data_IF_644815041314
#
_entry.id   IF_644815041314
#
_cell.length_a   1.000
_cell.length_b   1.000
_cell.length_c   1.000
_cell.angle_alpha   90.00
_cell.angle_beta   90.00
_cell.angle_gamma   90.00
#
_symmetry.space_group_name_H-M   'P 1'
#
loop_
_entity.id
_entity.type
_entity.pdbx_description
1 polymer ?
#
# COMPACT_ATOMS: atom_id res chain seq x y z
N UNK A 1 -41.63 -41.90 -1.98
CA UNK A 1 -40.68 -40.64 -1.39
C UNK A 1 -39.15 -41.39 -0.68
N UNK A 2 -39.02 -42.45 -0.45
CA UNK A 2 -37.60 -42.50 -0.53
C UNK A 2 -36.74 -42.39 -1.52
N UNK A 3 -37.52 -43.40 -2.62
CA UNK A 3 -36.60 -42.99 -3.84
C UNK A 3 -36.08 -41.44 -4.28
N UNK A 4 -36.91 -40.65 -4.23
CA UNK A 4 -36.75 -39.05 -4.79
C UNK A 4 -35.91 -38.32 -3.70
N UNK A 5 -35.57 -38.95 -2.16
CA UNK A 5 -35.14 -38.70 -1.07
C UNK A 5 -33.41 -38.85 -1.56
N UNK A 6 -33.21 -40.40 -2.47
CA UNK A 6 -31.84 -40.43 -2.26
C UNK A 6 -31.97 -40.39 -3.86
N UNK A 7 -32.55 -40.40 -4.87
CA UNK A 7 -32.01 -39.58 -6.30
C UNK A 7 -31.41 -37.84 -5.97
N UNK A 8 -32.00 -37.03 -4.99
CA UNK A 8 -32.28 -35.95 -4.80
C UNK A 8 -30.70 -35.48 -4.30
N UNK A 9 -30.37 -36.56 -3.14
CA UNK A 9 -29.63 -36.55 -2.25
C UNK A 9 -30.11 -35.49 -1.00
N UNK A 10 -31.39 -36.13 -0.80
CA UNK A 10 -31.90 -35.23 0.61
C UNK A 10 -32.60 -36.05 1.33
N UNK A 11 -32.96 -35.76 2.70
CA UNK A 11 -33.54 -36.01 3.38
C UNK A 11 -34.68 -36.56 3.31
N UNK A 12 -35.76 -37.65 3.08
CA UNK A 12 -36.99 -37.78 3.47
C UNK A 12 -38.28 -36.62 3.81
N UNK A 13 -37.57 -35.56 5.37
CA UNK A 13 -38.41 -34.98 5.48
C UNK A 13 -38.07 -33.48 5.33
N UNK A 14 -36.60 -33.53 4.15
CA UNK A 14 -36.28 -32.15 3.77
C UNK A 14 -36.83 -32.51 2.01
N UNK A 15 -37.46 -33.25 1.67
CA UNK A 15 -38.33 -33.45 0.42
C UNK A 15 -39.62 -33.06 0.93
N UNK A 16 -40.39 -33.52 1.95
CA UNK A 16 -41.40 -32.52 2.56
C UNK A 16 -42.15 -31.51 2.63
N UNK A 17 -40.41 -30.92 3.23
CA UNK A 17 -41.19 -29.16 3.27
C UNK A 17 -41.03 -28.25 1.92
N UNK A 18 -39.94 -29.25 0.78
CA UNK A 18 -40.03 -29.03 -0.31
C UNK A 18 -41.23 -29.07 -1.06
N UNK A 19 -41.86 -30.19 -0.28
CA UNK A 19 -43.28 -29.74 -1.62
C UNK A 19 -44.24 -29.13 -0.88
N UNK A 20 -44.02 -28.94 0.75
CA UNK A 20 -45.38 -27.68 1.10
C UNK A 20 -45.03 -26.92 0.81
N UNK A 21 -43.95 -26.23 0.49
CA UNK A 21 -43.11 -25.32 -0.16
C UNK A 21 -43.53 -25.09 -1.33
N UNK A 22 -44.38 -25.29 -2.18
CA UNK A 22 -44.42 -25.86 -3.41
C UNK A 22 -43.13 -25.84 -4.58
N UNK A 23 -42.03 -25.85 -4.47
CA UNK A 23 -40.88 -26.56 -5.07
C UNK A 23 -40.99 -27.92 -5.94
N UNK A 24 -41.42 -28.86 -5.07
CA UNK A 24 -41.68 -30.22 -5.58
C UNK A 24 -43.09 -30.36 -5.64
N UNK A 25 -43.76 -30.32 -6.80
CA UNK A 25 -45.48 -30.50 -6.85
C UNK A 25 -46.00 -32.09 -6.67
N UNK A 26 -46.89 -32.22 -5.99
CA UNK A 26 -47.54 -33.43 -5.93
C UNK A 26 -48.24 -34.13 -6.72
N UNK A 27 -47.63 -34.96 -6.94
CA UNK A 27 -48.65 -35.55 -8.04
C UNK A 27 -50.07 -36.54 -7.22
N UNK A 28 -51.05 -36.24 -8.01
CA UNK A 28 -52.49 -36.59 -7.39
C UNK A 28 -52.67 -38.10 -7.66
N UNK A 29 -52.11 -38.94 -8.31
CA UNK A 29 -51.78 -40.31 -7.98
C UNK A 29 -51.03 -41.12 -7.80
N UNK A 30 -50.45 -41.51 -6.86
CA UNK A 30 -49.82 -41.96 -5.87
C UNK A 30 -48.24 -42.41 -6.81
N UNK A 31 -47.57 -41.79 -7.83
CA UNK A 31 -46.52 -42.02 -8.49
C UNK A 31 -46.07 -40.35 -8.95
N UNK A 32 -44.73 -40.09 -8.05
CA UNK A 32 -44.10 -38.59 -8.17
C UNK A 32 -43.85 -38.93 -9.76
N UNK A 33 -44.04 -37.99 -10.45
CA UNK A 33 -43.04 -38.29 -12.11
C UNK A 33 -41.87 -37.90 -11.28
N UNK A 34 -40.63 -38.50 -11.19
CA UNK A 34 -39.07 -38.24 -10.89
C UNK A 34 -38.95 -36.68 -11.88
N UNK A 35 -38.99 -36.75 -13.10
CA UNK A 35 -38.85 -35.91 -13.79
C UNK A 35 -38.85 -34.30 -12.93
N UNK A 36 -40.31 -34.24 -13.06
CA UNK A 36 -41.01 -33.09 -12.30
C UNK A 36 -40.18 -32.66 -10.74
N UNK A 37 -40.11 -33.23 -10.14
CA UNK A 37 -39.55 -33.23 -8.86
C UNK A 37 -37.87 -32.79 -8.76
N UNK A 38 -36.90 -33.20 -10.17
CA UNK A 38 -35.82 -33.20 -10.40
C UNK A 38 -35.46 -31.80 -10.74
N UNK A 39 -36.62 -31.36 -12.18
CA UNK A 39 -36.70 -29.82 -12.92
C UNK A 39 -37.14 -28.90 -11.43
N UNK A 40 -37.90 -29.15 -10.42
CA UNK A 40 -38.45 -28.20 -9.75
C UNK A 40 -36.94 -27.99 -8.76
N UNK A 41 -36.24 -29.28 -7.98
CA UNK A 41 -34.98 -28.64 -7.71
C UNK A 41 -34.16 -28.26 -8.29
N UNK A 42 -34.05 -28.17 -9.10
CA UNK A 42 -33.20 -27.65 -9.70
C UNK A 42 -33.02 -26.28 -10.18
N UNK A 43 -34.38 -26.24 -10.13
CA UNK A 43 -34.87 -24.73 -10.49
C UNK A 43 -34.86 -23.47 -9.13
N UNK A 44 -34.72 -24.72 -7.90
CA UNK A 44 -34.86 -24.17 -6.52
C UNK A 44 -33.25 -24.18 -6.36
N UNK A 45 -32.57 -24.68 -7.06
CA UNK A 45 -31.10 -24.72 -6.69
C UNK A 45 -30.77 -22.88 -8.03
N UNK A 46 -31.28 -23.17 -9.20
CA UNK A 46 -30.95 -21.99 -9.39
C UNK A 46 -31.12 -20.46 -8.69
N UNK A 47 -32.25 -20.37 -8.68
CA UNK A 47 -32.94 -19.15 -7.35
C UNK A 47 -31.82 -19.15 -6.26
N UNK A 48 -31.53 -19.76 -5.94
CA UNK A 48 -30.74 -19.76 -4.50
C UNK A 48 -29.47 -19.30 -5.06
N UNK A 49 -28.98 -19.51 -6.23
CA UNK A 49 -27.61 -19.30 -6.79
C UNK A 49 -27.77 -17.67 -7.18
N UNK A 50 -28.48 -17.23 -7.69
CA UNK A 50 -28.91 -15.72 -8.48
C UNK A 50 -29.59 -15.37 -7.00
N UNK A 51 -29.97 -15.62 -5.93
CA UNK A 51 -30.16 -14.67 -4.84
C UNK A 51 -29.06 -14.20 -4.65
N UNK A 52 -29.09 -12.66 -4.69
CA UNK A 52 -27.71 -11.72 -3.93
C UNK A 52 -27.04 -11.89 -2.67
N UNK A 53 -27.32 -12.54 -2.07
CA UNK A 53 -26.52 -13.08 -1.24
C UNK A 53 -25.34 -13.68 -1.38
N UNK A 54 -24.95 -14.25 -3.03
CA UNK A 54 -23.86 -14.50 -3.18
C UNK A 54 -22.51 -13.27 -3.81
N UNK A 55 -23.19 -12.23 -4.36
CA UNK A 55 -22.53 -10.89 -4.71
C UNK A 55 -21.89 -9.98 -3.58
N UNK A 56 -22.71 -10.18 -2.40
CA UNK A 56 -22.72 -9.32 -1.45
C UNK A 56 -21.51 -9.86 -0.58
N UNK A 57 -21.52 -11.40 -0.22
CA UNK A 57 -20.59 -12.57 0.29
C UNK A 57 -19.03 -11.93 -0.71
N UNK A 58 -19.10 -12.12 -1.50
CA UNK A 58 -18.14 -11.79 -2.62
C UNK A 58 -17.52 -10.33 -2.27
N UNK A 59 -18.17 -9.38 -2.51
CA UNK A 59 -17.80 -8.03 -2.20
C UNK A 59 -17.37 -7.84 -1.15
N UNK A 60 -17.95 -8.42 -0.01
CA UNK A 60 -17.20 -8.36 1.14
C UNK A 60 -15.72 -9.33 1.43
N UNK A 61 -15.66 -10.24 0.85
CA UNK A 61 -14.39 -10.62 1.03
C UNK A 61 -13.67 -10.05 0.17
N UNK A 62 -13.76 -9.85 -1.05
CA UNK A 62 -12.82 -8.29 -1.81
C UNK A 62 -12.44 -7.29 -0.75
N UNK A 63 -13.52 -6.81 0.16
CA UNK A 63 -12.75 -5.51 0.80
C UNK A 63 -12.26 -5.81 1.70
N UNK A 64 -12.44 -7.30 2.64
CA UNK A 64 -11.40 -7.92 3.79
C UNK A 64 -10.29 -8.11 3.09
N UNK A 65 -9.78 -8.91 1.74
CA UNK A 65 -8.44 -9.05 1.21
C UNK A 65 -8.05 -7.82 1.32
N UNK A 66 -8.59 -6.72 0.76
CA UNK A 66 -8.03 -5.53 0.30
C UNK A 66 -7.58 -5.00 1.24
N UNK A 67 -7.90 -4.96 2.66
CA UNK A 67 -7.94 -4.75 3.95
C UNK A 67 -6.40 -5.22 4.56
N UNK A 68 -6.71 -6.43 4.29
CA UNK A 68 -5.40 -6.93 4.47
C UNK A 68 -4.09 -6.64 4.14
N UNK A 69 -4.14 -6.72 2.71
CA UNK A 69 -2.97 -6.13 2.29
C UNK A 69 -2.49 -4.99 2.31
N UNK A 70 -3.48 -3.96 2.47
CA UNK A 70 -2.73 -2.71 2.80
C UNK A 70 -2.44 -2.64 4.41
N UNK A 71 -2.69 -3.55 5.37
CA UNK A 71 -2.49 -3.69 6.69
C UNK A 71 -1.01 -4.16 6.49
N UNK A 72 -1.00 -5.06 5.40
CA UNK A 72 0.26 -5.64 5.51
C UNK A 72 1.40 -5.06 4.44
N UNK A 73 0.90 -4.54 4.12
CA UNK A 73 1.83 -2.84 3.32
C UNK A 73 1.95 -2.36 4.08
N UNK A 74 1.20 -1.43 5.16
CA UNK A 74 1.47 -0.48 6.46
C UNK A 74 2.89 -1.02 7.23
N UNK A 75 2.75 -2.83 7.72
CA UNK A 75 3.30 -3.16 8.91
C UNK A 75 4.69 -3.04 7.62
N UNK A 76 5.07 -3.40 6.88
CA UNK A 76 6.33 -3.54 5.75
C UNK A 76 6.79 -2.42 5.79
N UNK A 77 5.92 -1.26 5.75
CA UNK A 77 6.47 0.19 5.71
C UNK A 77 7.08 0.88 6.89
N UNK A 78 6.22 0.04 7.84
CA UNK A 78 7.17 0.46 9.54
C UNK A 78 8.05 -0.21 10.03
N UNK A 79 8.10 -1.00 9.46
CA UNK A 79 9.58 -2.08 9.50
C UNK A 79 10.45 -1.94 8.36
N UNK A 80 10.03 -0.90 7.65
CA UNK A 80 11.50 -0.94 7.03
C UNK A 80 11.58 0.88 7.60
N UNK A 81 10.91 1.66 8.08
CA UNK A 81 11.33 2.91 8.64
C UNK A 81 11.98 2.47 9.89
N UNK A 82 11.69 1.54 10.86
CA UNK A 82 12.50 0.52 11.84
C UNK A 82 13.92 0.50 11.39
N UNK A 83 14.22 -0.21 10.01
CA UNK A 83 15.66 -0.25 9.69
C UNK A 83 15.90 1.08 9.47
N UNK A 84 15.46 2.32 9.11
CA UNK A 84 15.82 3.38 8.25
C UNK A 84 16.13 3.20 6.85
N UNK A 85 15.30 2.15 6.26
CA UNK A 85 15.28 1.98 4.87
C UNK A 85 14.28 3.39 4.17
N UNK A 86 13.74 4.02 4.77
CA UNK A 86 12.05 5.10 4.47
C UNK A 86 12.11 6.08 5.41
N UNK A 87 12.41 7.31 4.62
CA UNK A 87 12.61 8.02 5.36
C UNK A 87 11.45 8.93 5.04
N UNK A 88 10.65 10.20 5.84
CA UNK A 88 9.71 11.18 5.05
C UNK A 88 10.07 12.17 4.41
N UNK A 89 9.32 12.36 3.12
CA UNK A 89 10.29 13.35 2.17
C UNK A 89 9.72 14.59 2.91
N UNK A 90 8.73 14.66 3.78
CA UNK A 90 9.12 15.80 3.98
C UNK A 90 10.20 16.85 5.53
N UNK A 91 10.51 15.78 6.17
CA UNK A 91 11.75 15.47 6.66
C UNK A 91 12.95 15.78 5.92
N UNK A 92 13.37 14.78 4.69
CA UNK A 92 13.56 15.23 4.21
C UNK A 92 14.56 16.43 3.43
N UNK A 93 13.34 16.98 3.22
CA UNK A 93 13.45 18.21 2.44
C UNK A 93 13.81 19.03 3.42
N UNK A 94 13.11 19.55 4.78
CA UNK A 94 13.49 20.37 5.42
C UNK A 94 14.90 20.19 6.10
N UNK A 95 15.42 18.44 6.29
CA UNK A 95 16.87 18.43 6.11
C UNK A 95 17.92 19.45 5.63
N UNK A 96 17.47 19.13 4.55
CA UNK A 96 18.21 19.15 2.98
C UNK A 96 18.21 20.77 2.71
N UNK A 97 16.72 21.63 3.33
CA UNK A 97 16.35 22.86 3.55
C UNK A 97 17.63 23.50 4.61
N UNK A 98 17.79 23.05 5.55
CA UNK A 98 18.98 23.11 6.55
C UNK A 98 20.28 23.39 5.72
N UNK A 99 20.74 22.16 5.27
CA UNK A 99 22.43 21.95 5.01
C UNK A 99 22.11 22.62 3.87
N UNK A 100 21.43 23.27 2.25
CA UNK A 100 21.64 24.46 1.70
C UNK A 100 21.66 25.50 2.06
N UNK A 101 21.19 26.11 3.42
CA UNK A 101 21.17 27.12 3.98
C UNK A 101 22.45 27.65 4.75
N UNK A 102 23.16 26.70 5.27
CA UNK A 102 24.40 26.18 5.64
C UNK A 102 24.96 26.76 4.88
N UNK A 103 25.47 26.01 3.68
CA UNK A 103 26.42 25.96 2.50
C UNK A 103 26.37 27.49 1.93
N UNK A 104 24.96 27.86 1.91
CA UNK A 104 24.79 29.17 1.26
C UNK A 104 25.63 30.49 2.08
N UNK A 105 25.02 30.28 3.72
CA UNK A 105 25.68 30.96 4.59
C UNK A 105 27.24 31.05 4.56
N UNK A 106 27.96 30.16 4.33
CA UNK A 106 29.36 29.80 4.38
C UNK A 106 29.83 30.51 3.24
N UNK A 107 29.66 29.75 2.09
CA UNK A 107 29.61 30.36 0.60
C UNK A 107 29.92 31.95 0.63
N UNK A 108 28.35 32.55 1.04
CA UNK A 108 28.23 34.13 0.95
C UNK A 108 28.76 35.26 1.81
N UNK A 109 29.44 34.80 3.01
CA UNK A 109 30.02 35.38 4.12
C UNK A 109 31.15 35.25 4.34
N UNK A 110 31.38 33.44 4.46
CA UNK A 110 32.53 33.55 4.99
C UNK A 110 34.19 33.40 3.79
N UNK A 111 33.21 32.97 2.52
CA UNK A 111 34.92 32.85 1.43
C UNK A 111 35.20 33.41 0.94
N UNK A 112 34.21 34.53 0.48
CA UNK A 112 34.68 36.22 -0.12
C UNK A 112 35.87 37.01 1.27
N UNK A 113 35.60 36.34 2.42
CA UNK A 113 36.23 37.23 3.21
C UNK A 113 37.93 36.36 3.03
N UNK A 114 37.97 35.24 3.06
CA UNK A 114 39.17 34.81 2.89
C UNK A 114 39.90 34.44 1.65
N UNK A 115 39.31 34.81 0.82
CA UNK A 115 39.84 34.58 -1.02
C UNK A 115 39.90 36.61 -0.67
N UNK A 116 39.22 37.56 -0.72
CA UNK A 116 39.86 38.50 -0.47
C UNK A 116 41.66 39.09 1.06
N UNK A 117 41.86 38.49 1.68
CA UNK A 117 42.40 37.81 2.52
C UNK A 117 43.50 37.88 1.91
N UNK A 118 43.40 36.39 0.93
CA UNK A 118 44.57 35.92 0.36
C UNK A 118 44.95 36.61 -0.71
N UNK A 119 44.15 37.11 -2.05
CA UNK A 119 44.21 37.86 -2.63
C UNK A 119 44.90 39.16 -2.76
N UNK A 120 44.44 39.39 -1.42
CA UNK A 120 44.95 41.23 -1.57
C UNK A 120 46.60 41.55 -2.18
N UNK A 121 47.94 40.68 -2.05
CA UNK A 121 48.77 41.28 -2.60
C UNK A 121 49.08 40.61 -4.01
N UNK A 122 48.06 39.67 -4.16
CA UNK A 122 48.37 39.56 -5.82
C UNK A 122 48.24 40.18 -6.69
N UNK A 123 48.33 40.23 -8.08
CA UNK A 123 48.10 41.06 -9.48
C UNK A 123 47.91 40.09 -10.55
N UNK A 124 48.48 38.78 -10.24
CA UNK A 124 48.00 38.32 -11.70
C UNK A 124 47.11 37.26 -11.41
N UNK A 125 45.76 38.02 -12.36
CA UNK A 125 44.24 37.14 -12.40
C UNK A 125 44.35 35.46 -12.51
N UNK A 126 45.20 34.63 -12.44
CA UNK A 126 45.27 33.10 -12.66
C UNK A 126 45.87 33.17 -11.33
N UNK A 127 46.72 33.46 -10.67
CA UNK A 127 46.70 33.23 -9.15
C UNK A 127 45.41 33.33 -8.21
N UNK A 128 44.38 34.74 -8.65
CA UNK A 128 43.33 35.07 -7.75
C UNK A 128 42.51 33.88 -8.19
N UNK A 129 42.57 33.54 -9.29
CA UNK A 129 41.44 32.23 -9.61
C UNK A 129 41.86 30.93 -8.70
N UNK A 130 43.13 30.88 -8.74
CA UNK A 130 43.42 29.56 -8.03
C UNK A 130 43.27 29.70 -6.81
N UNK A 131 43.46 30.47 -6.12
CA UNK A 131 43.18 31.24 -4.43
C UNK A 131 41.37 31.18 -4.40
N UNK A 132 40.92 31.22 -5.28
CA UNK A 132 39.02 31.13 -5.31
C UNK A 132 38.37 29.99 -5.61
N UNK A 133 39.41 29.08 -6.12
CA UNK A 133 38.98 27.86 -6.51
C UNK A 133 39.41 27.17 -5.09
N UNK A 134 40.49 27.36 -4.50
CA UNK A 134 41.02 26.13 -3.47
C UNK A 134 40.15 26.76 -2.47
N UNK A 135 39.45 28.38 -1.70
CA UNK A 135 39.17 28.34 -0.89
C UNK A 135 38.08 27.60 -0.74
N UNK A 136 37.09 28.00 -2.01
CA UNK A 136 36.00 27.41 -2.72
C UNK A 136 35.74 25.87 -2.15
N UNK A 137 36.66 24.86 -2.83
CA UNK A 137 36.71 23.47 -2.67
C UNK A 137 37.17 22.83 -1.62
N UNK A 138 37.91 23.73 -0.28
CA UNK A 138 37.98 23.53 1.19
C UNK A 138 36.80 23.90 1.86
N UNK A 139 35.92 24.92 1.18
CA UNK A 139 34.77 24.85 2.29
C UNK A 139 33.91 23.97 2.05
N UNK A 140 33.70 23.60 0.56
CA UNK A 140 32.41 22.40 0.20
C UNK A 140 33.19 21.01 0.78
N UNK A 141 34.47 20.58 0.61
CA UNK A 141 34.85 19.65 1.45
C UNK A 141 34.74 19.26 2.84
N UNK A 142 34.83 20.79 3.56
CA UNK A 142 34.61 20.78 5.09
C UNK A 142 33.06 20.65 5.25
N UNK A 143 32.13 20.99 4.06
CA UNK A 143 30.53 20.77 4.81
C UNK A 143 30.10 19.17 4.23
N UNK A 144 31.21 18.64 3.10
CA UNK A 144 30.68 17.41 3.15
C UNK A 144 31.04 16.47 4.27
N UNK A 145 31.99 16.81 5.13
CA UNK A 145 32.88 15.84 6.05
C UNK A 145 32.13 16.44 7.46
N UNK A 146 31.09 17.10 7.53
CA UNK A 146 30.28 17.69 8.82
C UNK A 146 28.91 16.70 8.66
N UNK A 147 28.56 15.99 9.69
CA UNK A 147 27.41 15.35 9.84
C UNK A 147 25.97 15.75 9.38
N UNK A 148 25.67 15.91 8.93
CA UNK A 148 24.06 16.33 8.50
C UNK A 148 23.50 16.33 9.97
N UNK A 149 23.39 15.36 10.84
CA UNK A 149 22.93 15.33 12.12
C UNK A 149 23.40 16.47 12.79
N UNK A 150 24.43 16.69 13.13
CA UNK A 150 25.29 18.00 13.81
C UNK A 150 24.55 19.51 13.13
N UNK A 151 24.02 19.50 12.06
CA UNK A 151 23.16 20.25 11.64
C UNK A 151 22.01 20.75 12.29
N UNK A 152 21.02 19.42 11.84
CA UNK A 152 19.88 19.56 12.15
C UNK A 152 19.37 19.24 13.88
N UNK A 153 20.02 19.30 14.71
CA UNK A 153 19.95 19.39 15.83
C UNK A 153 19.14 18.06 16.36
N UNK A 154 19.28 16.90 15.96
CA UNK A 154 18.48 15.52 16.43
C UNK A 154 19.66 14.89 17.06
N UNK A 155 19.79 14.73 17.95
CA UNK A 155 20.07 13.58 19.22
C UNK A 155 19.01 12.42 19.27
#
# INVERSE_FOLDING_TARGET
MEEIARLLKLTPRRVQQLAEEGVIPKSARGKYKITEAVQGYIGYLQTKVQAPQGESKNALNEARVRKTVAEAEIAEMEAAKMRGDLVDADEMREALGVVVSEIRANLLRNVPTRIASRAKSERKESAIKAIAKDEISLSLRRLSETDPNDLVGVS
#
